data_IF_591649267521
#
_entry.id   IF_591649267521
#
_cell.length_a   1.000
_cell.length_b   1.000
_cell.length_c   1.000
_cell.angle_alpha   90.00
_cell.angle_beta   90.00
_cell.angle_gamma   90.00
#
_symmetry.space_group_name_H-M   'P 1'
#
loop_
_entity.id
_entity.type
_entity.pdbx_description
1 polymer ?
#
# COMPACT_ATOMS: atom_id res chain seq x y z
N UNK A 1 -13.38 2.79 22.01
CA UNK A 1 -13.45 2.02 20.62
C UNK A 1 -11.83 1.68 20.22
N UNK A 2 -11.82 0.30 20.17
CA UNK A 2 -10.58 -0.28 19.61
C UNK A 2 -10.06 0.21 18.37
N UNK A 3 -8.98 -0.36 17.83
CA UNK A 3 -8.75 -0.31 16.57
C UNK A 3 -9.09 -0.83 15.79
N UNK A 4 -9.66 -2.18 16.15
CA UNK A 4 -10.32 -3.46 15.08
C UNK A 4 -11.86 -2.69 15.19
N UNK A 5 -12.39 -2.54 15.87
CA UNK A 5 -13.80 -1.58 16.00
C UNK A 5 -13.77 -0.34 15.37
N UNK A 6 -12.17 0.49 14.79
CA UNK A 6 -12.86 1.95 14.13
C UNK A 6 -12.62 1.28 12.65
N UNK A 7 -11.68 0.27 12.64
CA UNK A 7 -11.47 -0.48 11.17
C UNK A 7 -13.18 -0.64 10.47
N UNK A 8 -13.91 -1.51 11.44
CA UNK A 8 -15.17 -1.68 10.74
C UNK A 8 -16.03 -0.78 10.51
N UNK A 9 -16.06 0.58 11.50
CA UNK A 9 -16.59 1.36 11.88
C UNK A 9 -16.39 2.43 10.22
N UNK A 10 -14.83 2.22 9.59
CA UNK A 10 -14.60 2.79 8.11
C UNK A 10 -15.33 2.32 6.96
N UNK A 11 -15.09 0.72 7.39
CA UNK A 11 -15.51 0.03 6.38
C UNK A 11 -16.93 -0.10 5.79
N UNK A 12 -18.11 0.26 7.35
CA UNK A 12 -19.33 0.09 7.03
C UNK A 12 -19.65 1.88 6.49
N UNK A 13 -18.97 2.81 6.54
CA UNK A 13 -19.08 4.15 5.99
C UNK A 13 -18.46 4.35 4.63
N UNK A 14 -18.75 3.27 4.12
CA UNK A 14 -17.60 3.07 2.97
C UNK A 14 -16.57 4.13 2.70
N UNK A 15 -15.65 4.38 3.69
CA UNK A 15 -14.79 5.07 4.14
C UNK A 15 -13.26 4.79 4.63
N UNK A 16 -12.99 3.41 3.75
CA UNK A 16 -11.61 2.49 4.03
C UNK A 16 -10.24 3.44 3.99
N UNK A 17 -9.16 2.94 4.96
CA UNK A 17 -8.04 3.56 4.40
C UNK A 17 -7.21 2.87 3.15
N UNK A 18 -6.62 3.92 2.60
CA UNK A 18 -6.74 4.08 1.53
C UNK A 18 -4.55 3.92 1.43
N UNK A 19 -4.22 2.45 1.04
CA UNK A 19 -3.11 2.40 1.67
C UNK A 19 -1.91 2.14 -0.26
N UNK A 20 -0.94 2.88 -0.59
CA UNK A 20 0.18 2.49 -1.32
C UNK A 20 1.41 1.41 -0.89
N UNK A 21 1.38 0.59 -1.54
CA UNK A 21 2.21 -0.18 -1.55
C UNK A 21 3.48 -0.14 -2.39
N UNK A 22 5.16 0.10 -2.01
CA UNK A 22 5.79 0.50 -2.63
C UNK A 22 7.24 -0.94 -2.65
N UNK A 23 7.26 -2.00 -3.57
CA UNK A 23 7.75 -2.91 -3.38
C UNK A 23 6.89 -3.92 -3.75
N UNK A 24 6.82 -5.13 -4.10
CA UNK A 24 6.28 -6.02 -4.26
C UNK A 24 6.86 -7.29 -4.38
N UNK A 25 7.92 -7.48 -3.77
CA UNK A 25 8.50 -8.56 -3.35
C UNK A 25 8.23 -9.29 -2.10
N UNK A 26 8.80 -10.31 -1.45
CA UNK A 26 8.02 -10.86 -0.74
C UNK A 26 7.40 -10.55 0.70
N UNK A 27 7.59 -9.35 1.29
CA UNK A 27 7.60 -8.38 2.03
C UNK A 27 6.48 -7.55 1.83
N UNK A 28 6.76 -7.04 0.76
CA UNK A 28 5.24 -6.04 0.42
C UNK A 28 4.11 -7.10 -0.02
N UNK A 29 4.76 -8.29 -0.84
CA UNK A 29 3.78 -8.85 -1.40
C UNK A 29 2.65 -9.51 0.15
N UNK A 30 3.39 -9.74 1.32
CA UNK A 30 2.73 -10.47 2.36
C UNK A 30 1.83 -9.23 2.89
N UNK A 31 2.42 -7.88 2.90
CA UNK A 31 1.50 -6.76 3.45
C UNK A 31 0.44 -6.63 2.61
N UNK A 32 0.11 -6.91 1.43
CA UNK A 32 -0.77 -6.39 0.49
C UNK A 32 -1.46 -7.81 0.68
N UNK A 33 -1.44 -9.26 1.00
CA UNK A 33 -2.29 -10.11 1.43
C UNK A 33 -3.04 -10.12 2.48
N UNK A 34 -2.22 -9.31 4.06
CA UNK A 34 -2.90 -9.19 5.13
C UNK A 34 -3.50 -8.11 4.84
N UNK A 35 -3.83 -6.85 4.14
CA UNK A 35 -4.61 -5.92 4.04
C UNK A 35 -5.90 -6.07 3.13
N UNK A 36 -5.67 -7.46 2.30
CA UNK A 36 -7.16 -7.92 1.96
C UNK A 36 -7.94 -8.47 2.20
N UNK A 37 -7.47 -8.68 3.99
CA UNK A 37 -8.09 -9.43 5.05
C UNK A 37 -8.54 -8.75 5.93
N UNK A 38 -8.19 -7.49 6.43
CA UNK A 38 -8.49 -6.61 7.23
C UNK A 38 -9.73 -5.35 6.75
N UNK A 39 -10.62 -5.55 7.48
CA UNK A 39 -11.86 -4.97 7.22
C UNK A 39 -11.55 -3.14 7.38
N UNK A 40 -11.80 -2.21 6.89
CA UNK A 40 -11.54 -0.61 6.61
C UNK A 40 -10.18 -0.72 6.31
N UNK A 41 -9.45 -0.96 5.19
CA UNK A 41 -8.29 -1.20 4.78
C UNK A 41 -8.16 -1.62 3.07
N UNK A 42 -7.67 -1.19 2.59
CA UNK A 42 -7.71 -1.59 1.19
C UNK A 42 -6.34 -0.87 0.41
N UNK A 43 -5.79 -2.01 -0.33
CA UNK A 43 -4.43 -1.53 -1.31
C UNK A 43 -4.87 -0.79 -2.53
N UNK A 44 -4.89 0.35 -2.62
CA UNK A 44 -5.12 1.08 -3.69
C UNK A 44 -4.21 1.74 -4.57
N UNK A 45 -2.86 1.37 -4.17
CA UNK A 45 -1.86 1.59 -5.46
C UNK A 45 -0.68 0.56 -4.60
N UNK A 46 -0.03 0.18 -5.95
CA UNK A 46 1.44 -0.99 -5.83
C UNK A 46 2.03 -0.24 -6.87
N UNK A 47 3.47 0.01 -6.59
CA UNK A 47 4.33 0.33 -7.16
C UNK A 47 5.68 -0.93 -7.19
N UNK A 48 6.44 -1.28 -8.37
CA UNK A 48 7.38 -2.08 -7.97
C UNK A 48 8.42 -1.68 -9.65
N UNK A 49 9.64 -1.72 -9.58
CA UNK A 49 10.40 -1.64 -10.63
C UNK A 49 10.35 -2.98 -11.81
N UNK A 50 10.06 -3.85 -10.87
CA UNK A 50 9.17 -4.70 -11.84
C UNK A 50 7.52 -4.64 -11.86
N UNK A 51 6.96 -4.65 -13.39
CA UNK A 51 5.58 -4.51 -13.12
C UNK A 51 4.83 -6.00 -13.18
N UNK A 52 5.54 -6.85 -13.56
CA UNK A 52 4.96 -7.96 -13.26
C UNK A 52 4.77 -8.26 -11.78
N UNK A 53 5.44 -7.93 -11.08
CA UNK A 53 5.36 -8.51 -9.77
C UNK A 53 4.33 -7.78 -8.90
N UNK A 54 4.18 -6.65 -9.24
CA UNK A 54 3.32 -4.86 -8.78
C UNK A 54 1.99 -5.90 -9.50
N UNK A 55 2.18 -6.40 -10.86
CA UNK A 55 0.58 -6.94 -11.15
C UNK A 55 -0.04 -8.44 -10.67
N UNK A 56 0.90 -9.41 -10.36
CA UNK A 56 0.80 -10.83 -9.34
C UNK A 56 0.12 -10.35 -8.54
N UNK A 57 0.94 -9.05 -7.53
CA UNK A 57 0.55 -8.88 -6.24
C UNK A 57 -1.06 -8.19 -6.36
N UNK A 58 -1.11 -6.92 -7.15
CA UNK A 58 -2.73 -6.47 -7.19
C UNK A 58 -3.90 -7.85 -7.66
N UNK A 59 -3.45 -8.59 -8.63
CA UNK A 59 -4.21 -10.30 -8.85
C UNK A 59 -4.85 -11.15 -7.07
N UNK A 60 -3.61 -11.47 -6.78
CA UNK A 60 -3.94 -12.09 -5.42
C UNK A 60 -4.39 -11.59 -4.50
N UNK A 61 -4.38 -9.38 -3.99
CA UNK A 61 -5.17 -8.90 -3.64
C UNK A 61 -6.31 -9.48 -3.67
N UNK A 62 -7.06 -8.56 -5.13
CA UNK A 62 -8.40 -9.32 -5.84
C UNK A 62 -9.00 -10.37 -5.64
N UNK A 63 -8.14 -10.93 -5.53
CA UNK A 63 -8.89 -13.01 -5.37
C UNK A 63 -8.95 -13.26 -3.72
N UNK A 64 -8.17 -12.52 -3.16
CA UNK A 64 -8.59 -12.65 -1.60
C UNK A 64 -9.59 -11.76 -0.60
N UNK A 65 -9.76 -10.79 -1.77
CA UNK A 65 -10.54 -9.18 -0.84
C UNK A 65 -12.49 -9.68 -1.31
N UNK A 66 -12.53 -9.41 0.02
CA UNK A 66 -14.29 -9.26 -0.23
C UNK A 66 -14.61 -8.34 -1.44
N UNK A 67 -14.22 -7.05 -1.53
CA UNK A 67 -14.79 -6.46 -2.37
C UNK A 67 -13.18 -6.28 -3.46
N UNK A 68 -12.88 -6.11 -4.77
CA UNK A 68 -12.53 -6.05 -5.64
C UNK A 68 -12.30 -4.35 -5.57
N UNK A 69 -10.99 -4.00 -5.84
CA UNK A 69 -10.14 -2.27 -6.22
C UNK A 69 -9.55 -2.49 -6.93
N UNK A 70 -9.74 -1.22 -7.91
CA UNK A 70 -9.22 -1.00 -9.46
C UNK A 70 -7.96 -0.17 -8.65
N UNK A 71 -7.11 -0.93 -8.78
CA UNK A 71 -5.35 -0.55 -8.03
C UNK A 71 -5.06 0.15 -8.91
N UNK A 72 -4.29 1.10 -8.20
CA UNK A 72 -3.14 1.94 -9.41
C UNK A 72 -1.92 1.20 -9.49
N UNK A 73 -1.20 0.85 -10.59
CA UNK A 73 0.22 0.23 -10.86
C UNK A 73 1.04 1.16 -11.35
N UNK A 74 2.41 1.21 -10.87
CA UNK A 74 3.18 1.73 -11.83
C UNK A 74 4.80 1.56 -11.52
N UNK A 75 5.16 1.35 -12.13
CA UNK A 75 6.82 1.18 -11.78
C UNK A 75 7.67 2.31 -11.20
N UNK A 76 6.82 3.37 -11.19
CA UNK A 76 7.19 4.75 -10.61
C UNK A 76 6.82 4.92 -9.17
N UNK A 77 7.49 4.76 -8.55
CA UNK A 77 7.30 5.07 -6.71
C UNK A 77 6.08 6.33 -7.00
N UNK A 78 6.66 7.78 -7.59
CA UNK A 78 5.90 8.87 -7.58
C UNK A 78 4.52 8.92 -7.78
N UNK A 79 4.52 8.21 -8.91
CA UNK A 79 2.88 7.96 -9.05
C UNK A 79 1.93 7.41 -7.97
N UNK A 80 2.54 6.35 -7.21
CA UNK A 80 1.40 6.50 -6.13
C UNK A 80 1.44 7.16 -5.34
N UNK A 81 2.95 7.78 -4.81
CA UNK A 81 2.87 9.01 -3.62
C UNK A 81 1.71 10.40 -3.96
N UNK A 82 2.17 10.64 -5.30
CA UNK A 82 1.27 11.58 -5.35
C UNK A 82 -0.20 11.22 -5.71
N UNK A 83 -0.55 10.19 -5.82
CA UNK A 83 -2.20 9.84 -6.08
C UNK A 83 -2.76 10.37 -4.81
N UNK A 84 -4.36 11.04 -4.95
CA UNK A 84 -5.75 11.28 -4.48
C UNK A 84 -5.88 9.77 -4.17
N UNK A 85 -5.86 8.97 -4.33
CA UNK A 85 -6.21 7.46 -4.07
C UNK A 85 -6.12 6.67 -3.17
N UNK A 86 -4.60 7.67 -2.59
CA UNK A 86 -3.49 6.39 -1.28
C UNK A 86 -3.38 7.84 -0.19
N UNK A 87 -3.77 7.04 1.24
CA UNK A 87 -3.56 7.91 1.92
C UNK A 87 -2.19 7.71 3.07
N UNK A 88 -1.91 6.14 2.76
CA UNK A 88 -0.48 6.06 3.33
C UNK A 88 0.51 5.19 2.22
N UNK A 89 1.80 5.41 2.70
CA UNK A 89 2.35 4.58 1.89
C UNK A 89 3.33 3.55 2.49
N UNK A 90 3.09 2.39 2.26
CA UNK A 90 4.20 1.21 3.00
C UNK A 90 5.41 1.23 2.19
N UNK A 91 6.53 1.24 2.43
CA UNK A 91 7.96 1.17 2.15
C UNK A 91 8.24 -0.49 2.61
N UNK A 92 7.98 -1.15 1.19
CA UNK A 92 8.55 -2.39 1.36
C UNK A 92 9.59 -2.79 0.50
N UNK A 93 10.36 -1.67 -0.06
CA UNK A 93 11.30 -1.94 -0.89
C UNK A 93 12.46 -2.59 -0.39
N UNK A 94 12.71 -2.54 0.57
CA UNK A 94 14.26 -2.99 1.59
C UNK A 94 15.45 -2.73 1.09
N UNK A 95 15.06 -1.48 0.34
CA UNK A 95 16.38 -0.69 -0.76
C UNK A 95 16.56 0.67 0.17
N UNK A 96 17.91 1.16 1.16
CA UNK A 96 17.65 2.32 1.70
C UNK A 96 17.92 3.10 1.32
N UNK A 97 18.69 3.75 -0.07
CA UNK A 97 18.55 4.94 -1.02
C UNK A 97 17.16 5.28 -1.60
N UNK A 98 16.48 4.24 -1.73
CA UNK A 98 14.95 4.16 -2.40
C UNK A 98 14.12 4.76 -1.04
N UNK A 99 14.33 4.12 0.40
CA UNK A 99 13.76 4.42 0.94
C UNK A 99 13.87 5.73 1.49
N UNK A 100 14.86 6.64 1.34
CA UNK A 100 15.16 7.91 1.54
C UNK A 100 14.13 8.69 0.70
N UNK A 101 14.16 8.11 -0.35
CA UNK A 101 13.39 8.89 -1.27
C UNK A 101 12.22 9.26 -1.51
N UNK A 102 12.16 7.84 -1.24
CA UNK A 102 10.09 7.53 -0.49
C UNK A 102 9.83 8.86 0.61
N UNK A 103 10.96 8.12 1.20
CA UNK A 103 10.35 9.36 2.56
C UNK A 103 10.15 10.78 2.35
N UNK A 104 11.15 11.09 1.83
CA UNK A 104 11.26 12.43 1.12
C UNK A 104 9.78 12.88 0.72
N UNK A 105 9.56 12.35 -0.30
CA UNK A 105 8.48 12.51 -1.31
C UNK A 105 7.31 12.43 -0.54
N UNK A 106 6.79 11.54 0.20
CA UNK A 106 5.65 10.86 0.82
C UNK A 106 5.72 12.03 2.02
N UNK A 107 6.53 12.88 2.76
CA UNK A 107 6.29 13.52 3.71
C UNK A 107 6.11 15.39 2.81
N UNK A 108 6.30 15.68 1.67
CA UNK A 108 6.13 16.54 0.86
C UNK A 108 5.05 16.23 0.39
N UNK A 109 4.19 14.88 0.03
CA UNK A 109 3.03 14.91 -0.14
C UNK A 109 2.09 14.89 0.58
N UNK A 110 2.48 14.98 1.66
CA UNK A 110 1.78 15.19 2.61
C UNK A 110 0.99 13.61 3.39
N UNK A 111 1.58 12.42 2.74
CA UNK A 111 0.98 11.08 3.19
C UNK A 111 2.10 11.14 4.49
N UNK A 112 1.01 10.73 5.15
CA UNK A 112 1.65 9.04 6.22
C UNK A 112 2.54 8.01 5.55
N UNK A 113 3.51 8.16 6.62
CA UNK A 113 4.66 6.22 5.77
C UNK A 113 5.08 5.49 6.93
N UNK A 114 4.78 4.26 6.54
CA UNK A 114 5.37 3.09 7.21
C UNK A 114 6.07 2.69 6.42
N UNK A 115 7.13 2.18 6.87
CA UNK A 115 8.38 1.86 6.85
C UNK A 115 8.78 0.31 7.06
N UNK A 116 8.53 -0.61 6.18
CA UNK A 116 9.19 -2.13 6.43
C UNK A 116 10.35 -2.36 6.74
N UNK A 117 11.48 -1.33 5.89
CA UNK A 117 12.74 -1.66 5.66
C UNK A 117 13.68 -1.34 7.23
N UNK A 118 13.60 -2.60 7.69
CA UNK A 118 14.54 -2.33 9.20
C UNK A 118 15.95 -3.12 9.43
N UNK A 119 16.32 -3.70 7.69
CA UNK A 119 17.50 -3.72 7.49
C UNK A 119 18.55 -2.57 6.90
N UNK A 120 19.11 -1.91 8.06
CA UNK A 120 19.89 -0.69 7.86
C UNK A 120 21.60 -0.59 8.09
#
# INVERSE_FOLDING_TARGET
MTLYGKLLEREKNGAPIKVGVIGAGQMGFGMISQISTIPGMIVAGISDINLDAANRAAEAYNASADKKVDILISENFKDIIHSDKVEIIVDATGVPEAGAQISLESLMAKKHLVLLNVEI
#
